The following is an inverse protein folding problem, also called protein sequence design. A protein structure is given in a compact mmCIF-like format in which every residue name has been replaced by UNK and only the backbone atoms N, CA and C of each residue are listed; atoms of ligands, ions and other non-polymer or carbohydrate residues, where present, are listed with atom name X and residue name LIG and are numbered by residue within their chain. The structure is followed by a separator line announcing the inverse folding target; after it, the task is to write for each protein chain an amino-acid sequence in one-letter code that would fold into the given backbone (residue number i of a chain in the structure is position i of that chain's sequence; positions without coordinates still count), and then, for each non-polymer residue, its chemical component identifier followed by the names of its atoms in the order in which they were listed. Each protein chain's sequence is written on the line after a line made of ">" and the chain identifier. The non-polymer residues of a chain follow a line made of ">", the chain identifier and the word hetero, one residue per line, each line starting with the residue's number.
data_IF_829306626911
#
_entry.id   IF_829306626911
#
_cell.length_a   1.000
_cell.length_b   1.000
_cell.length_c   1.000
_cell.angle_alpha   90.00
_cell.angle_beta   90.00
_cell.angle_gamma   90.00
#
_symmetry.space_group_name_H-M   'P 1'
#
loop_
_entity.id
_entity.type
_entity.pdbx_description
1 polymer ?
#
# COMPACT_ATOMS: atom_id res chain seq x y z
N UNK A 1 -48.25 9.54 -16.84
CA UNK A 1 -47.48 9.17 -16.85
C UNK A 1 -45.93 9.29 -15.74
N UNK A 2 -46.60 9.41 -14.24
CA UNK A 2 -45.85 10.58 -13.69
C UNK A 2 -45.52 9.54 -11.83
N UNK A 3 -46.69 8.75 -11.69
CA UNK A 3 -46.47 7.95 -10.26
C UNK A 3 -45.83 6.52 -10.36
N UNK A 4 -45.29 5.87 -11.71
CA UNK A 4 -45.48 4.51 -11.86
C UNK A 4 -43.54 4.46 -12.47
N UNK A 5 -43.30 5.70 -12.60
CA UNK A 5 -41.96 5.72 -13.27
C UNK A 5 -41.09 6.07 -12.19
N UNK A 6 -41.36 6.91 -11.23
CA UNK A 6 -41.11 7.29 -10.07
C UNK A 6 -40.83 5.69 -8.93
N UNK A 7 -41.71 5.01 -9.01
CA UNK A 7 -41.70 3.89 -8.23
C UNK A 7 -40.85 3.07 -8.43
N UNK A 8 -40.12 2.76 -10.24
CA UNK A 8 -39.85 1.95 -10.67
C UNK A 8 -38.15 2.35 -10.27
N UNK A 9 -37.73 3.62 -10.83
CA UNK A 9 -36.86 4.56 -9.92
C UNK A 9 -36.52 3.94 -8.40
N UNK A 10 -37.37 4.40 -7.64
CA UNK A 10 -37.00 4.31 -6.41
C UNK A 10 -36.40 2.77 -6.07
N UNK A 11 -37.38 1.44 -6.32
CA UNK A 11 -37.16 0.41 -6.04
C UNK A 11 -35.85 0.04 -6.71
N UNK A 12 -35.62 0.65 -8.19
CA UNK A 12 -34.30 -0.13 -9.08
C UNK A 12 -32.84 1.05 -7.87
N UNK A 13 -32.96 1.72 -7.08
CA UNK A 13 -31.89 2.84 -7.05
C UNK A 13 -31.76 2.03 -5.22
N UNK A 14 -32.81 1.47 -4.66
CA UNK A 14 -32.48 0.14 -3.33
C UNK A 14 -31.87 -0.97 -3.78
N UNK A 15 -32.57 -1.71 -4.84
CA UNK A 15 -31.80 -2.97 -5.52
C UNK A 15 -30.51 -2.60 -6.22
N UNK A 16 -29.85 -1.74 -6.53
CA UNK A 16 -28.47 -1.56 -6.82
C UNK A 16 -27.76 -0.78 -6.13
N UNK A 17 -28.26 -0.24 -4.45
CA UNK A 17 -27.72 -0.18 -3.42
C UNK A 17 -26.84 -1.61 -2.65
N UNK A 18 -27.67 -2.16 -2.90
CA UNK A 18 -27.39 -3.60 -1.94
C UNK A 18 -26.70 -4.39 -2.80
N UNK A 19 -26.82 -4.42 -4.21
CA UNK A 19 -25.87 -5.43 -5.08
C UNK A 19 -24.17 -4.51 -4.71
N UNK A 20 -24.36 -2.96 -4.69
CA UNK A 20 -22.87 -2.81 -4.61
C UNK A 20 -22.50 -3.00 -3.06
N UNK A 21 -23.08 -2.93 -2.31
CA UNK A 21 -23.16 -3.63 -1.02
C UNK A 21 -22.55 -4.82 -0.59
N UNK A 22 -23.13 -5.62 -1.58
CA UNK A 22 -23.02 -7.17 -1.75
C UNK A 22 -21.03 -7.37 -1.72
N UNK A 23 -20.59 -6.34 -2.45
CA UNK A 23 -19.16 -6.71 -2.71
C UNK A 23 -17.73 -6.92 -1.69
N UNK A 24 -18.64 -6.24 -0.24
CA UNK A 24 -17.80 -5.73 0.57
C UNK A 24 -17.74 -6.70 1.89
N UNK A 25 -18.46 -7.69 2.04
CA UNK A 25 -18.64 -8.20 3.54
C UNK A 25 -19.03 -9.53 2.67
N UNK A 26 -18.55 -10.42 3.64
CA UNK A 26 -19.49 -12.07 3.51
C UNK A 26 -20.76 -12.83 3.74
N UNK A 27 -20.85 -12.41 4.80
CA UNK A 27 -22.09 -12.29 5.60
C UNK A 27 -23.50 -11.66 5.02
N UNK A 28 -23.40 -10.66 3.71
CA UNK A 28 -23.93 -9.70 3.42
C UNK A 28 -24.47 -10.68 1.78
N UNK A 29 -23.48 -11.58 1.48
CA UNK A 29 -23.46 -12.42 0.50
C UNK A 29 -24.65 -13.70 0.10
N UNK A 30 -25.70 -13.48 1.20
CA UNK A 30 -26.26 -14.92 1.61
C UNK A 30 -27.54 -14.22 -0.02
N UNK A 31 -27.69 -15.02 -1.57
CA UNK A 31 -29.01 -14.76 -1.57
C UNK A 31 -30.22 -14.35 -0.95
N UNK A 32 -30.40 -15.21 0.25
CA UNK A 32 -31.44 -15.13 1.18
C UNK A 32 -31.89 -13.51 2.00
N UNK A 33 -30.35 -12.94 1.89
CA UNK A 33 -30.55 -11.38 2.51
C UNK A 33 -30.88 -10.57 1.57
N UNK A 34 -30.56 -10.64 0.12
CA UNK A 34 -30.71 -9.85 -0.76
C UNK A 34 -32.33 -9.60 -1.16
N UNK A 35 -32.68 -11.23 -1.59
CA UNK A 35 -34.01 -11.64 -1.10
C UNK A 35 -35.35 -10.81 -0.20
N UNK A 36 -34.58 -11.02 1.09
CA UNK A 36 -35.83 -10.33 2.17
C UNK A 36 -35.78 -8.84 2.01
N UNK A 37 -34.90 -8.13 1.52
CA UNK A 37 -34.98 -6.42 0.97
C UNK A 37 -35.53 -6.16 0.06
N UNK A 38 -35.50 -6.90 -0.57
CA UNK A 38 -36.39 -6.71 -1.78
C UNK A 38 -37.83 -6.82 -1.73
N UNK A 39 -38.10 -7.57 -1.13
CA UNK A 39 -39.01 -8.38 -0.55
C UNK A 39 -39.80 -7.03 0.70
N UNK A 40 -39.17 -6.73 1.45
CA UNK A 40 -39.67 -5.92 2.70
C UNK A 40 -39.65 -4.58 1.86
N UNK A 41 -38.86 -4.16 0.80
CA UNK A 41 -38.92 -2.62 0.22
C UNK A 41 -40.40 -2.78 -0.65
N UNK A 42 -40.86 -3.92 -1.44
CA UNK A 42 -42.12 -3.99 -1.80
C UNK A 42 -42.99 -4.17 -0.81
N UNK A 43 -43.21 -4.78 0.13
CA UNK A 43 -43.99 -4.97 0.63
C UNK A 43 -44.70 -3.71 1.42
N UNK A 44 -43.68 -2.84 1.74
CA UNK A 44 -44.01 -1.26 2.23
C UNK A 44 -44.58 -0.12 1.42
N UNK A 45 -43.80 -0.59 -0.03
CA UNK A 45 -44.54 0.40 -0.98
C UNK A 45 -45.90 0.14 -0.97
N UNK A 46 -46.30 -1.61 -0.82
CA UNK A 46 -47.82 -1.58 -1.28
C UNK A 46 -48.97 -1.51 -0.48
N UNK A 47 -48.40 -1.24 1.11
CA UNK A 47 -49.43 -1.03 1.95
C UNK A 47 -49.48 0.68 2.13
N UNK A 48 -48.23 1.39 2.05
CA UNK A 48 -48.32 2.69 1.40
C UNK A 48 -49.29 3.14 0.74
N UNK A 49 -49.78 2.43 -0.80
CA UNK A 49 -50.81 2.61 -1.53
C UNK A 49 -52.02 2.29 -1.48
N UNK A 50 -52.43 1.57 -0.57
CA UNK A 50 -53.91 1.20 -0.10
C UNK A 50 -54.14 2.18 0.69
N UNK A 51 -53.70 2.99 1.81
CA UNK A 51 -54.15 3.98 2.40
C UNK A 51 -54.29 5.54 1.45
N UNK A 52 -53.37 5.62 0.43
CA UNK A 52 -53.81 6.68 -0.70
C UNK A 52 -54.69 6.61 -0.80
N UNK A 53 -55.16 5.57 -1.58
CA UNK A 53 -56.36 5.66 -2.28
C UNK A 53 -57.30 5.54 -1.30
N UNK A 54 -57.37 5.77 -0.32
CA UNK A 54 -58.92 5.82 0.77
C UNK A 54 -58.90 6.94 0.93
N UNK A 55 -57.98 7.99 1.36
CA UNK A 55 -58.32 9.30 1.67
C UNK A 55 -59.16 10.23 0.98
N UNK A 56 -60.30 10.62 1.56
CA UNK A 56 -60.57 11.04 0.72
C UNK A 56 -60.85 13.29 1.50
N UNK A 57 -59.92 13.66 2.36
CA UNK A 57 -59.51 14.84 2.70
C UNK A 57 -58.12 15.74 2.43
N UNK A 58 -58.93 16.90 1.25
CA UNK A 58 -56.83 17.14 0.44
C UNK A 58 -56.16 17.79 1.76
N UNK A 59 -56.48 18.08 2.99
CA UNK A 59 -55.43 19.01 3.83
C UNK A 59 -54.55 17.60 4.28
N UNK A 60 -54.97 16.13 4.48
CA UNK A 60 -54.40 14.94 4.93
C UNK A 60 -53.28 14.39 3.64
N UNK A 61 -53.72 14.64 2.63
CA UNK A 61 -53.11 14.61 1.53
C UNK A 61 -51.61 15.42 1.37
N UNK A 62 -52.14 16.50 1.39
CA UNK A 62 -51.32 17.72 1.44
C UNK A 62 -49.97 17.55 2.78
N UNK A 63 -50.88 17.52 4.00
CA UNK A 63 -49.87 16.70 4.84
C UNK A 63 -49.07 15.19 4.71
N UNK A 64 -49.24 14.69 4.37
CA UNK A 64 -48.45 13.39 3.66
C UNK A 64 -47.84 13.46 2.44
N UNK A 65 -48.33 14.33 1.62
CA UNK A 65 -47.06 14.72 0.77
C UNK A 65 -46.01 15.33 0.88
N UNK A 66 -45.98 16.15 1.76
CA UNK A 66 -45.19 17.01 3.07
C UNK A 66 -44.00 16.32 3.42
N UNK A 67 -44.43 15.44 4.50
CA UNK A 67 -44.28 14.33 5.22
C UNK A 67 -43.13 13.42 4.44
N UNK A 68 -43.14 13.13 3.28
CA UNK A 68 -42.83 12.05 2.29
C UNK A 68 -41.71 12.64 2.01
N UNK A 69 -42.10 14.49 1.38
CA UNK A 69 -40.83 14.90 0.93
C UNK A 69 -39.64 15.28 1.84
N UNK A 70 -40.12 15.69 3.09
CA UNK A 70 -39.12 15.76 4.04
C UNK A 70 -38.39 14.24 4.60
N UNK A 71 -39.02 12.63 4.50
CA UNK A 71 -38.14 11.95 4.62
C UNK A 71 -37.03 11.69 3.73
N UNK A 72 -37.83 11.77 2.08
CA UNK A 72 -36.75 11.69 0.80
C UNK A 72 -35.52 13.25 0.82
N UNK A 73 -35.79 14.25 1.38
CA UNK A 73 -34.34 15.32 2.00
C UNK A 73 -33.90 14.51 2.89
N UNK A 74 -34.36 13.79 4.02
CA UNK A 74 -33.12 13.75 5.35
C UNK A 74 -32.50 12.41 4.20
N UNK A 75 -33.05 11.66 3.70
CA UNK A 75 -32.65 10.07 3.32
C UNK A 75 -31.40 10.68 2.22
N UNK A 76 -31.43 11.19 1.52
CA UNK A 76 -30.90 12.26 0.51
C UNK A 76 -29.45 12.67 1.28
N UNK A 77 -29.74 13.72 2.68
CA UNK A 77 -28.97 13.90 3.21
C UNK A 77 -28.09 12.92 3.72
N UNK A 78 -28.34 12.25 4.24
CA UNK A 78 -27.73 10.47 5.10
C UNK A 78 -26.87 10.17 3.87
N UNK A 79 -27.43 10.01 2.72
CA UNK A 79 -26.13 8.90 1.37
C UNK A 79 -24.94 9.76 1.15
N UNK A 80 -25.54 11.61 1.24
CA UNK A 80 -24.61 12.21 0.94
C UNK A 80 -23.55 12.27 2.08
N UNK A 81 -24.26 11.94 3.06
CA UNK A 81 -22.67 12.00 4.12
C UNK A 81 -22.19 10.70 3.81
N UNK A 82 -22.84 9.57 4.59
CA UNK A 82 -22.36 8.35 3.72
C UNK A 82 -20.91 8.01 2.95
N UNK A 83 -21.37 9.02 1.49
CA UNK A 83 -21.07 9.24 0.49
C UNK A 83 -19.13 9.70 1.43
N UNK A 84 -19.43 10.73 1.70
CA UNK A 84 -18.39 11.68 2.03
C UNK A 84 -17.88 10.96 2.96
N UNK A 85 -18.21 10.25 4.17
CA UNK A 85 -17.45 9.70 4.92
C UNK A 85 -16.80 8.08 3.95
N UNK A 86 -17.04 7.38 2.84
CA UNK A 86 -16.96 6.83 2.60
C UNK A 86 -15.12 7.19 1.71
N UNK A 87 -15.52 8.68 1.06
CA UNK A 87 -14.38 8.98 0.46
C UNK A 87 -13.70 9.61 1.48
N UNK A 88 -13.75 10.50 2.72
CA UNK A 88 -13.01 10.49 3.45
C UNK A 88 -12.26 9.20 4.24
N UNK A 89 -12.65 8.18 4.20
CA UNK A 89 -12.07 7.19 5.46
C UNK A 89 -11.59 5.93 4.86
N UNK A 90 -11.79 6.00 3.47
CA UNK A 90 -11.30 4.80 2.47
C UNK A 90 -10.26 5.56 0.77
N UNK A 91 -10.80 6.62 0.64
CA UNK A 91 -10.46 7.31 -0.82
C UNK A 91 -9.35 8.09 -0.68
N UNK A 92 -9.16 9.30 0.66
CA UNK A 92 -8.67 10.14 1.08
C UNK A 92 -6.91 8.77 1.48
N UNK A 93 -7.82 8.04 2.39
CA UNK A 93 -6.71 7.19 2.62
C UNK A 93 -5.63 6.29 1.61
N UNK A 94 -6.19 5.66 0.47
CA UNK A 94 -5.35 5.72 0.15
C UNK A 94 -4.95 6.38 -1.16
N UNK A 95 -5.21 7.56 -1.02
CA UNK A 95 -4.64 8.58 -1.94
C UNK A 95 -3.37 8.83 -1.92
N UNK A 96 -2.74 9.29 -0.81
CA UNK A 96 -1.55 9.16 -0.92
C UNK A 96 -0.64 8.22 -0.76
N UNK A 97 -0.83 7.09 -0.63
CA UNK A 97 -0.40 5.61 -0.98
C UNK A 97 -0.05 5.46 -2.34
N UNK A 98 -1.39 6.02 -3.10
CA UNK A 98 -1.36 5.62 -5.05
C UNK A 98 -0.30 7.15 -5.44
N UNK A 99 -0.39 8.21 -4.48
CA UNK A 99 0.28 9.23 -5.17
C UNK A 99 1.46 9.56 -4.98
N UNK A 100 1.67 9.52 -3.63
CA UNK A 100 3.24 9.93 -2.80
C UNK A 100 3.43 8.12 -2.50
N UNK A 101 4.34 7.48 -3.75
CA UNK A 101 4.74 5.60 -3.24
C UNK A 101 4.62 5.21 -1.78
N UNK A 102 4.05 4.83 -1.28
CA UNK A 102 4.49 4.45 0.10
C UNK A 102 5.13 2.86 -0.13
N UNK A 103 6.41 2.93 0.35
CA UNK A 103 7.56 1.72 0.44
C UNK A 103 6.65 0.19 1.04
N UNK A 104 5.37 0.36 1.52
CA UNK A 104 4.64 -0.72 2.09
C UNK A 104 4.25 -1.59 1.09
N UNK A 105 4.62 -1.05 -0.05
CA UNK A 105 3.44 -1.67 -1.47
C UNK A 105 4.91 -2.44 -1.78
N UNK A 106 5.61 -3.07 -1.13
CA UNK A 106 6.56 -4.19 -1.46
C UNK A 106 6.07 -4.84 -2.03
N UNK A 107 6.04 -5.22 -3.45
CA UNK A 107 5.46 -6.37 -4.25
C UNK A 107 6.34 -7.99 -3.82
N UNK A 108 5.92 -8.64 -3.34
CA UNK A 108 6.79 -10.08 -2.52
C UNK A 108 7.99 -9.86 -3.32
N UNK A 109 9.10 -10.07 -3.03
CA UNK A 109 9.97 -10.53 -2.86
C UNK A 109 10.70 -10.64 -4.21
N UNK A 110 10.92 -9.76 -5.29
CA UNK A 110 11.23 -10.91 -6.56
C UNK A 110 12.61 -11.62 -6.82
N UNK A 111 13.30 -12.17 -5.77
CA UNK A 111 14.08 -13.01 -5.73
C UNK A 111 14.21 -14.15 -4.63
N UNK A 112 13.14 -14.61 -4.36
CA UNK A 112 13.01 -15.77 -3.56
C UNK A 112 13.76 -16.92 -4.44
N UNK A 113 13.63 -17.35 -5.19
CA UNK A 113 14.83 -18.24 -5.93
C UNK A 113 16.20 -18.07 -5.85
N UNK A 114 16.43 -16.60 -5.56
CA UNK A 114 17.95 -16.43 -5.19
C UNK A 114 17.92 -16.81 -3.75
N UNK A 115 17.70 -16.26 -3.22
CA UNK A 115 17.23 -16.18 -1.35
C UNK A 115 17.73 -18.25 -1.65
N UNK A 116 16.70 -18.97 -1.91
CA UNK A 116 16.31 -20.32 -1.96
C UNK A 116 18.03 -21.08 -2.03
N UNK A 117 18.43 -20.74 -3.77
CA UNK A 117 19.57 -20.81 -3.98
C UNK A 117 20.56 -20.28 -2.63
N UNK A 118 20.45 -19.34 -2.56
CA UNK A 118 21.54 -18.85 -1.23
C UNK A 118 21.92 -19.86 -0.11
N UNK A 119 20.40 -20.13 0.56
CA UNK A 119 20.35 -20.91 1.43
C UNK A 119 20.72 -22.25 1.20
N UNK A 120 20.78 -22.93 0.08
CA UNK A 120 21.35 -24.22 -0.60
C UNK A 120 22.92 -24.10 -0.81
N UNK A 121 23.22 -22.76 -0.62
CA UNK A 121 25.10 -22.35 -0.66
C UNK A 121 25.43 -22.53 -2.58
N UNK A 122 24.39 -22.59 -3.09
CA UNK A 122 24.29 -22.42 -4.62
C UNK A 122 24.49 -21.13 -4.84
N UNK A 123 25.76 -19.97 -4.42
CA UNK A 123 25.64 -19.12 -4.51
C UNK A 123 26.24 -18.38 -6.29
N UNK A 124 27.11 -19.59 -6.89
CA UNK A 124 26.63 -18.97 -8.45
C UNK A 124 25.16 -18.97 -9.16
N UNK A 125 23.81 -19.81 -8.83
CA UNK A 125 22.88 -19.82 -8.80
C UNK A 125 22.53 -18.66 -8.47
N UNK A 126 22.61 -18.28 -7.02
CA UNK A 126 22.09 -17.22 -6.63
C UNK A 126 22.59 -15.61 -7.08
N UNK A 127 23.80 -15.81 -7.37
CA UNK A 127 24.22 -14.35 -8.15
C UNK A 127 23.69 -14.24 -9.88
N UNK A 128 23.72 -15.56 -10.02
CA UNK A 128 22.90 -15.22 -11.57
C UNK A 128 21.31 -14.49 -11.40
N UNK A 129 20.38 -15.11 -10.21
CA UNK A 129 19.30 -14.82 -9.72
C UNK A 129 19.12 -12.95 -9.30
N UNK A 130 20.14 -13.08 -8.51
CA UNK A 130 20.20 -11.74 -7.80
C UNK A 130 20.31 -10.66 -9.14
N UNK A 131 21.16 -11.10 -10.15
CA UNK A 131 21.49 -9.89 -11.26
C UNK A 131 20.40 -10.27 -11.97
N UNK A 132 19.25 -10.97 -12.14
CA UNK A 132 18.60 -10.69 -13.21
C UNK A 132 17.25 -9.63 -12.49
N UNK A 133 17.65 -10.14 -11.42
CA UNK A 133 16.44 -8.83 -10.12
C UNK A 133 16.96 -7.75 -10.40
N UNK A 134 18.13 -7.33 -10.50
CA UNK A 134 18.79 -6.13 -10.57
C UNK A 134 18.90 -4.99 -11.57
N UNK A 135 18.55 -6.10 -12.59
CA UNK A 135 18.70 -5.91 -14.11
C UNK A 135 16.91 -5.37 -14.34
N UNK A 136 15.94 -6.14 -13.53
CA UNK A 136 14.52 -5.78 -13.73
C UNK A 136 14.39 -4.04 -12.95
N UNK A 137 14.76 -4.61 -11.64
CA UNK A 137 14.68 -3.43 -10.96
C UNK A 137 16.26 -2.75 -10.45
N UNK A 138 16.83 -1.67 -11.31
CA UNK A 138 18.22 -1.10 -11.24
C UNK A 138 18.71 -0.33 -9.94
N UNK A 139 17.29 -0.13 -9.27
CA UNK A 139 16.69 0.76 -8.00
C UNK A 139 16.47 0.03 -6.95
N UNK A 140 16.41 -1.50 -6.62
CA UNK A 140 16.49 -2.34 -5.54
C UNK A 140 17.41 -2.55 -4.75
N UNK A 141 17.91 -1.80 -3.56
CA UNK A 141 19.11 -1.75 -3.06
C UNK A 141 18.80 -3.11 -2.30
N UNK A 142 18.18 -3.71 -2.03
CA UNK A 142 18.33 -4.89 -1.19
C UNK A 142 18.96 -6.52 -2.23
N UNK A 143 18.07 -6.19 -3.53
CA UNK A 143 18.81 -7.02 -4.43
C UNK A 143 20.16 -6.32 -4.85
N UNK A 144 20.70 -5.46 -4.92
CA UNK A 144 22.19 -5.37 -4.95
C UNK A 144 22.74 -5.72 -4.30
N UNK A 145 22.18 -5.21 -2.36
CA UNK A 145 23.04 -5.65 -1.27
C UNK A 145 23.26 -7.13 -1.24
N UNK A 146 22.11 -7.74 -1.88
CA UNK A 146 22.21 -9.08 -1.46
C UNK A 146 23.10 -10.17 -2.56
N UNK A 147 23.24 -9.26 -3.49
CA UNK A 147 24.06 -9.72 -4.98
C UNK A 147 25.51 -9.68 -4.27
N UNK A 148 26.11 -8.17 -3.65
CA UNK A 148 27.20 -8.03 -3.27
C UNK A 148 27.70 -8.65 -2.05
N UNK A 149 26.90 -9.56 -1.18
CA UNK A 149 26.77 -10.76 -0.44
C UNK A 149 27.53 -11.71 -0.88
N UNK A 150 26.57 -12.09 -1.69
CA UNK A 150 27.18 -13.24 -2.96
C UNK A 150 28.28 -13.61 -3.32
N UNK A 151 28.35 -12.35 -4.08
CA UNK A 151 29.98 -11.96 -4.37
C UNK A 151 30.96 -12.12 -3.26
N UNK A 152 30.63 -11.82 -2.28
CA UNK A 152 31.38 -11.74 -1.24
C UNK A 152 31.95 -13.37 -0.84
N UNK A 153 30.61 -14.29 -1.14
CA UNK A 153 30.76 -15.94 -0.61
C UNK A 153 30.97 -16.55 -2.05
N UNK A 154 31.36 -15.74 -2.98
CA UNK A 154 32.15 -15.93 -4.57
C UNK A 154 33.86 -15.80 -4.04
N UNK A 155 34.24 -15.24 -3.63
CA UNK A 155 35.16 -14.46 -3.24
C UNK A 155 35.76 -13.26 -4.78
N UNK A 156 34.34 -12.83 -5.18
CA UNK A 156 34.18 -12.01 -6.11
C UNK A 156 34.11 -10.72 -5.64
N UNK A 157 35.31 -10.00 -4.45
CA UNK A 157 35.40 -8.73 -3.72
C UNK A 157 34.69 -7.71 -4.60
N UNK A 158 35.40 -7.30 -5.68
CA UNK A 158 35.63 -6.29 -6.85
C UNK A 158 34.14 -6.66 -7.20
N UNK A 159 33.35 -7.46 -7.29
CA UNK A 159 31.99 -7.12 -8.12
C UNK A 159 31.01 -7.20 -6.93
N UNK A 160 31.52 -7.09 -5.62
CA UNK A 160 30.40 -6.75 -4.40
C UNK A 160 30.65 -5.31 -3.99
N UNK A 161 32.29 -4.93 -3.89
CA UNK A 161 32.49 -3.29 -4.11
C UNK A 161 31.79 -2.62 -5.04
N UNK A 162 31.46 -3.15 -6.65
CA UNK A 162 30.90 -2.52 -7.41
C UNK A 162 29.45 -2.29 -6.87
N UNK A 163 28.78 -3.26 -6.77
CA UNK A 163 27.06 -3.41 -6.62
C UNK A 163 26.60 -2.49 -5.56
N UNK A 164 27.98 -2.44 -4.04
CA UNK A 164 27.48 -1.36 -2.45
C UNK A 164 27.65 0.02 -3.32
N UNK A 165 28.53 0.13 -4.32
CA UNK A 165 28.95 1.03 -4.46
C UNK A 165 27.84 1.91 -5.81
N UNK A 166 26.87 1.31 -6.46
CA UNK A 166 26.14 1.53 -6.94
C UNK A 166 24.99 1.70 -6.16
N UNK A 167 24.45 0.87 -5.48
CA UNK A 167 23.60 1.22 -4.03
C UNK A 167 23.39 2.14 -3.49
N UNK A 168 25.27 2.69 -3.09
CA UNK A 168 25.52 3.87 -2.59
C UNK A 168 24.92 5.26 -3.32
N UNK A 169 24.91 5.24 -4.68
CA UNK A 169 24.93 5.85 -5.82
C UNK A 169 22.92 6.77 -5.99
N UNK A 170 23.05 5.27 -5.77
CA UNK A 170 21.09 5.59 -6.14
C UNK A 170 20.12 6.08 -4.65
N UNK A 171 20.94 5.78 -3.60
CA UNK A 171 20.25 6.38 -2.31
C UNK A 171 20.40 7.43 -1.84
N UNK A 172 20.00 8.80 -1.80
CA UNK A 172 20.27 9.60 -0.66
C UNK A 172 19.71 9.50 1.14
N UNK A 173 18.93 8.26 0.97
CA UNK A 173 18.62 8.36 2.56
C UNK A 173 19.82 7.57 3.69
N UNK A 174 20.06 8.48 4.51
CA UNK A 174 21.17 8.55 5.75
C UNK A 174 20.91 6.79 6.37
N UNK A 175 19.14 6.34 6.93
CA UNK A 175 19.06 5.33 7.10
C UNK A 175 19.35 4.00 6.38
N UNK A 176 19.75 4.02 4.87
CA UNK A 176 20.16 3.08 4.28
C UNK A 176 21.09 2.62 4.00
N UNK A 177 21.75 4.34 3.77
CA UNK A 177 23.14 4.27 3.59
C UNK A 177 24.46 3.97 4.42
N UNK A 178 23.99 4.26 6.20
CA UNK A 178 24.64 3.88 7.10
C UNK A 178 25.35 2.60 7.00
N UNK A 179 24.67 1.41 6.76
CA UNK A 179 24.95 -0.42 7.07
C UNK A 179 25.76 -0.39 5.77
N UNK A 180 24.99 0.22 4.85
CA UNK A 180 25.96 -0.33 3.49
C UNK A 180 27.21 0.47 3.29
N UNK A 181 27.57 1.41 3.78
CA UNK A 181 29.04 2.27 3.86
C UNK A 181 29.81 1.06 4.72
N UNK A 182 29.33 0.81 5.96
CA UNK A 182 29.73 0.14 6.85
C UNK A 182 30.12 -1.52 5.90
N UNK A 183 29.48 -2.21 5.56
CA UNK A 183 29.93 -3.37 4.82
C UNK A 183 30.70 -2.90 3.71
N UNK A 184 30.69 -2.01 2.66
CA UNK A 184 31.59 -1.93 1.82
C UNK A 184 33.05 -1.54 2.54
N UNK A 185 33.19 -1.42 3.80
CA UNK A 185 34.37 -0.66 4.61
C UNK A 185 35.04 -1.63 5.31
N UNK A 186 34.45 -2.71 5.65
CA UNK A 186 34.49 -4.26 5.93
C UNK A 186 35.41 -5.19 4.68
N UNK A 187 34.82 -4.89 3.79
CA UNK A 187 35.09 -6.10 2.22
C UNK A 187 36.38 -5.23 1.87
N UNK A 188 36.61 -3.76 2.05
CA UNK A 188 38.06 -3.34 1.53
C UNK A 188 38.94 -3.81 2.48
N UNK A 189 38.75 -3.86 3.96
CA UNK A 189 39.58 -4.22 4.90
C UNK A 189 40.10 -5.31 4.82
N UNK A 190 38.88 -6.48 4.87
CA UNK A 190 39.34 -7.81 5.19
C UNK A 190 39.94 -8.45 3.45
N UNK A 191 39.61 -7.91 2.57
CA UNK A 191 39.43 -8.83 1.37
C UNK A 191 40.28 -7.85 0.45
N UNK A 192 40.70 -6.31 0.81
CA UNK A 192 41.40 -5.45 -0.17
C UNK A 192 43.35 -5.38 0.22
N UNK A 193 42.87 -5.52 1.94
CA UNK A 193 44.20 -4.89 2.81
C UNK A 193 43.75 -3.20 2.32
N UNK A 194 42.80 -2.51 1.60
CA UNK A 194 42.51 -1.29 1.53
C UNK A 194 42.14 -0.46 2.86
N UNK A 195 42.82 -0.72 4.34
CA UNK A 195 42.38 0.12 5.25
C UNK A 195 41.97 1.96 5.09
N UNK A 196 42.98 2.62 4.11
CA UNK A 196 43.08 3.60 3.91
C UNK A 196 41.20 3.76 2.69
N UNK A 197 41.10 3.22 2.14
CA UNK A 197 40.03 3.25 1.11
C UNK A 197 38.94 3.25 2.10
N UNK A 198 38.86 2.38 2.98
CA UNK A 198 37.90 2.25 4.06
C UNK A 198 37.30 3.22 4.88
N UNK A 199 38.28 3.78 5.33
CA UNK A 199 38.73 4.78 5.99
C UNK A 199 37.97 6.67 5.09
N UNK A 200 38.34 6.19 4.25
CA UNK A 200 37.94 7.43 3.30
C UNK A 200 36.41 7.35 3.02
N UNK A 201 35.86 6.26 3.35
CA UNK A 201 34.28 6.18 2.72
C UNK A 201 33.30 6.35 4.39
N UNK A 202 34.02 5.96 5.15
CA UNK A 202 33.27 5.94 6.64
C UNK A 202 33.39 7.41 7.18
N UNK A 203 34.69 8.27 6.47
CA UNK A 203 34.55 9.63 6.56
C UNK A 203 34.16 10.74 6.26
N UNK A 204 33.62 10.41 4.77
CA UNK A 204 33.16 10.80 4.22
C UNK A 204 31.34 10.92 4.42
N UNK A 205 31.02 9.63 4.81
CA UNK A 205 29.63 9.45 4.90
C UNK A 205 29.46 9.84 6.19
N UNK A 206 30.21 9.97 7.47
CA UNK A 206 30.27 10.90 8.81
C UNK A 206 30.25 12.30 8.65
N UNK A 207 30.98 12.76 8.03
CA UNK A 207 30.65 14.38 7.42
C UNK A 207 29.27 15.04 6.65
N UNK A 208 28.94 13.89 5.79
CA UNK A 208 27.42 13.63 5.35
C UNK A 208 26.54 13.73 6.37
N UNK A 209 26.51 12.90 7.63
CA UNK A 209 25.87 12.66 8.33
C UNK A 209 25.76 13.32 9.27
N UNK A 210 26.61 14.77 9.53
CA UNK A 210 27.23 15.17 10.67
C UNK A 210 25.75 15.88 11.59
N UNK A 211 25.74 15.72 12.93
CA UNK A 211 25.09 15.81 13.82
C UNK A 211 23.63 14.93 13.94
N UNK A 212 23.80 14.20 12.82
CA UNK A 212 23.15 12.91 13.35
C UNK A 212 22.90 11.97 14.13
N UNK A 213 22.18 11.24 14.24
CA UNK A 213 22.77 9.62 15.16
C UNK A 213 23.42 8.44 13.70
N UNK A 214 23.19 8.97 12.88
CA UNK A 214 23.92 7.86 11.31
C UNK A 214 25.69 8.01 11.77
N UNK A 215 26.05 9.65 11.74
CA UNK A 215 27.06 9.85 12.48
C UNK A 215 27.93 8.85 13.27
N UNK A 216 26.95 8.69 14.50
CA UNK A 216 27.84 7.85 15.76
C UNK A 216 28.08 6.65 15.05
N UNK A 217 26.90 5.92 14.19
CA UNK A 217 26.98 4.82 13.91
C UNK A 217 27.93 4.18 13.69
N UNK A 218 28.55 4.84 12.20
CA UNK A 218 30.23 4.80 11.64
C UNK A 218 31.50 5.07 12.42
N UNK A 219 31.14 6.05 13.38
CA UNK A 219 32.03 6.80 14.51
C UNK A 219 33.16 5.46 15.36
N UNK A 220 32.18 4.08 15.78
CA UNK A 220 32.55 3.00 16.23
C UNK A 220 33.38 2.25 15.35
N UNK A 221 32.98 2.02 13.99
CA UNK A 221 33.91 2.08 13.32
C UNK A 221 35.16 2.68 12.53
N UNK A 222 35.42 3.31 12.67
CA UNK A 222 36.59 4.84 12.37
C UNK A 222 37.28 4.29 13.55
N UNK A 223 37.16 4.33 14.76
CA UNK A 223 38.07 4.35 15.95
C UNK A 223 38.64 2.86 15.71
N UNK A 224 38.08 1.41 15.35
CA UNK A 224 38.34 0.11 15.52
C UNK A 224 39.69 0.15 13.94
N UNK A 225 39.72 0.75 13.30
CA UNK A 225 40.24 1.19 12.13
C UNK A 225 41.11 2.55 12.36
N UNK A 226 41.38 3.29 13.16
CA UNK A 226 42.60 3.81 13.58
C UNK A 226 43.57 3.22 14.55
N UNK A 227 43.01 2.63 15.17
CA UNK A 227 43.77 2.05 16.26
C UNK A 227 44.85 0.93 15.94
#
# INVERSE_FOLDING_TARGET
>A
MTSTTAFVLFSAVGALSSLIAANANPIRTSKAYLVAHIMASLYLTGAIWKDFSASADMLSVMVEVLSKVALCIVGLMFHAYFIAFAIRHHLLDVLPTVLMGDDRLRMPKTYDRAEKAERARDFAQAAQLYREAVAQDPKDLEARRRLAEVHVQLGDYDAAIRELTAALAETAELDLRGPLVVRLAEILVQHRNDRMAALERLYKFKDEAAGTRHAEYVQARIEALTK
#
